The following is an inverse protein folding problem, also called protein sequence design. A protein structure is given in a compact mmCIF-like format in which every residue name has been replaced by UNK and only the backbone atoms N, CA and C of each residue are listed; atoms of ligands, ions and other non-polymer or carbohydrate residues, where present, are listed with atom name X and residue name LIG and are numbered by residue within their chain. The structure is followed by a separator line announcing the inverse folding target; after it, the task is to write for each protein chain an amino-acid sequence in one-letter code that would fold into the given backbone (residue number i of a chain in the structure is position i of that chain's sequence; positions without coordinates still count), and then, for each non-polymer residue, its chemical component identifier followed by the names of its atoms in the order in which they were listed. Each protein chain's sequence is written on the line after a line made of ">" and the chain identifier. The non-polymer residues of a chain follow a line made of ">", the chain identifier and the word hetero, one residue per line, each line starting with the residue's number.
data_IF_364833624344
#
_entry.id   IF_364833624344
#
_cell.length_a   1.000
_cell.length_b   1.000
_cell.length_c   1.000
_cell.angle_alpha   90.00
_cell.angle_beta   90.00
_cell.angle_gamma   90.00
#
_symmetry.space_group_name_H-M   'P 1'
#
loop_
_entity.id
_entity.type
_entity.pdbx_description
1 polymer ?
#
# COMPACT_ATOMS: atom_id res chain seq x y z
N UNK A 1 0.47 12.14 -10.73
CA UNK A 1 0.09 10.92 -11.06
C UNK A 1 0.02 9.88 -9.44
N UNK A 2 -1.68 10.20 -9.22
CA UNK A 2 -1.39 9.28 -8.51
C UNK A 2 -1.26 8.05 -8.40
N UNK A 3 -1.89 7.32 -9.41
CA UNK A 3 -2.13 5.76 -9.75
C UNK A 3 -0.37 5.46 -9.99
N UNK A 4 0.66 6.18 -10.29
CA UNK A 4 2.08 5.88 -10.45
C UNK A 4 2.70 5.96 -8.98
N UNK A 5 1.90 6.64 -8.15
CA UNK A 5 2.21 6.54 -6.80
C UNK A 5 2.23 5.23 -6.25
N UNK A 6 1.47 4.74 -6.71
CA UNK A 6 1.13 2.93 -5.84
C UNK A 6 2.28 2.37 -5.57
N UNK A 7 2.97 2.44 -6.74
CA UNK A 7 3.95 1.57 -7.38
C UNK A 7 5.13 1.64 -6.33
N UNK A 8 4.75 2.85 -6.08
CA UNK A 8 6.45 3.60 -5.67
C UNK A 8 5.82 3.50 -3.66
N UNK A 9 4.38 3.58 -3.62
CA UNK A 9 4.40 3.12 -2.18
C UNK A 9 4.74 1.99 -1.24
N UNK A 10 4.64 1.09 -2.41
CA UNK A 10 4.77 -0.31 -1.89
C UNK A 10 6.34 -0.76 -2.29
N UNK A 11 7.03 -0.16 -2.67
CA UNK A 11 8.69 -0.31 -2.39
C UNK A 11 9.17 0.66 -1.44
N UNK A 12 8.32 2.19 -1.10
CA UNK A 12 8.87 2.58 -0.17
C UNK A 12 8.81 2.18 1.14
N UNK A 13 7.51 1.41 1.38
CA UNK A 13 7.33 0.85 2.70
C UNK A 13 8.25 -0.20 2.83
N UNK A 14 8.89 -1.11 1.70
CA UNK A 14 9.77 -2.18 1.78
C UNK A 14 11.54 -1.27 2.10
N UNK A 15 11.39 -0.53 1.43
CA UNK A 15 12.81 0.49 1.09
C UNK A 15 13.05 1.09 2.26
N UNK A 16 12.11 1.26 3.26
CA UNK A 16 12.12 2.69 4.29
C UNK A 16 14.31 1.91 5.13
N UNK A 17 14.17 0.36 5.42
CA UNK A 17 15.06 0.08 6.20
C UNK A 17 16.30 0.17 5.28
N UNK A 18 16.24 0.43 4.24
CA UNK A 18 17.51 0.18 3.27
C UNK A 18 17.76 1.48 2.82
N UNK A 19 16.89 2.43 3.38
CA UNK A 19 17.39 3.81 2.42
C UNK A 19 16.34 4.29 1.40
N UNK A 20 15.96 5.40 1.43
CA UNK A 20 15.15 5.57 0.79
C UNK A 20 15.65 6.18 -0.33
N UNK A 21 17.21 6.98 -0.41
CA UNK A 21 17.42 7.13 -1.45
C UNK A 21 18.00 6.14 -2.50
N UNK A 22 18.38 4.91 -2.48
CA UNK A 22 18.48 4.02 -3.72
C UNK A 22 17.37 3.65 -4.49
N UNK A 23 16.42 4.12 -3.58
CA UNK A 23 15.13 3.87 -4.67
C UNK A 23 14.66 4.07 -5.85
N UNK A 24 15.48 5.04 -6.39
CA UNK A 24 15.41 6.03 -7.40
C UNK A 24 15.46 5.12 -9.28
N UNK A 25 15.82 3.83 -8.53
CA UNK A 25 16.26 2.99 -10.03
C UNK A 25 14.50 2.59 -10.16
N UNK A 26 14.74 2.71 -11.46
CA UNK A 26 13.20 2.24 -11.79
C UNK A 26 13.30 1.12 -11.83
N UNK A 27 11.78 0.58 -11.68
CA UNK A 27 11.49 -0.84 -11.20
C UNK A 27 10.55 -0.88 -11.83
N UNK A 28 9.81 -2.27 -12.47
CA UNK A 28 8.97 -2.64 -13.65
C UNK A 28 7.55 -2.27 -12.83
N UNK A 29 6.27 -1.73 -13.35
CA UNK A 29 5.23 -1.14 -12.96
C UNK A 29 4.56 -2.65 -12.13
N UNK A 30 3.80 -2.92 -11.19
CA UNK A 30 2.98 -3.46 -11.09
C UNK A 30 2.31 -4.53 -11.88
N UNK A 31 1.91 -5.84 -11.55
CA UNK A 31 0.79 -6.48 -12.58
C UNK A 31 -0.07 -5.89 -12.96
N UNK A 32 -1.23 -6.57 -13.62
CA UNK A 32 -2.52 -5.83 -13.88
C UNK A 32 -3.01 -6.65 -12.56
N UNK A 33 -3.93 -5.58 -11.83
CA UNK A 33 -4.63 -5.64 -10.45
C UNK A 33 -5.19 -4.34 -10.78
N UNK A 34 -6.18 -4.25 -9.07
CA UNK A 34 -6.69 -3.37 -8.89
C UNK A 34 -6.49 -2.77 -7.34
N UNK A 35 -6.70 -1.39 -7.27
CA UNK A 35 -6.05 -1.06 -5.60
C UNK A 35 -7.39 -0.56 -5.18
N UNK A 36 -7.50 -0.52 -4.19
CA UNK A 36 -8.63 0.17 -3.27
C UNK A 36 -7.92 0.98 -2.37
N UNK A 37 -8.19 2.04 -2.25
CA UNK A 37 -7.34 3.39 -1.59
C UNK A 37 -8.62 3.86 -0.23
N UNK A 38 -7.82 3.39 1.13
CA UNK A 38 -9.30 4.29 1.84
C UNK A 38 -8.42 5.07 2.47
N UNK A 39 -8.83 5.93 3.30
CA UNK A 39 -8.46 6.95 4.37
C UNK A 39 -9.23 7.20 5.38
N UNK A 40 -8.64 7.19 6.67
CA UNK A 40 -9.43 7.39 7.57
C UNK A 40 -9.56 8.65 7.80
N UNK A 41 -11.02 9.24 8.80
CA UNK A 41 -10.78 10.25 9.28
C UNK A 41 -9.89 10.96 10.13
N UNK A 42 -8.46 10.17 10.21
CA UNK A 42 -7.54 10.72 11.27
C UNK A 42 -6.33 11.24 10.56
N UNK A 43 -5.31 12.28 10.82
CA UNK A 43 -4.42 13.05 10.64
C UNK A 43 -3.54 12.35 11.51
N UNK A 44 -2.39 11.95 10.48
CA UNK A 44 -1.04 11.39 11.25
C UNK A 44 0.11 12.50 11.08
N UNK A 45 0.53 12.48 11.77
CA UNK A 45 2.00 13.35 11.88
C UNK A 45 3.34 12.93 11.60
N UNK A 46 3.85 12.93 9.95
CA UNK A 46 5.07 12.22 9.82
C UNK A 46 6.47 12.24 11.05
N UNK A 47 6.13 13.66 11.63
CA UNK A 47 7.45 13.61 11.99
C UNK A 47 7.21 12.71 13.52
N UNK A 48 5.76 12.82 14.40
CA UNK A 48 5.63 11.81 15.18
C UNK A 48 6.20 10.54 14.78
N UNK A 49 5.87 9.91 13.41
CA UNK A 49 6.24 8.45 13.23
C UNK A 49 7.41 8.41 13.18
N UNK A 50 8.13 8.78 12.33
CA UNK A 50 9.88 8.91 11.92
C UNK A 50 10.34 8.90 13.28
N UNK A 51 9.92 9.72 14.31
CA UNK A 51 10.51 9.88 15.74
C UNK A 51 10.21 8.95 16.68
N UNK A 52 9.48 7.83 16.45
CA UNK A 52 9.20 7.05 17.25
C UNK A 52 9.68 5.93 16.53
N UNK A 53 9.83 5.52 15.38
CA UNK A 53 10.43 4.23 14.66
C UNK A 53 11.84 3.89 15.66
N UNK A 54 11.76 2.71 15.85
CA UNK A 54 12.92 2.34 16.53
C UNK A 54 14.27 1.47 15.89
N UNK A 55 15.20 1.51 16.28
CA UNK A 55 16.18 1.51 15.26
C UNK A 55 16.21 -0.40 15.10
N UNK A 56 15.68 -1.25 16.02
CA UNK A 56 15.58 -2.55 15.52
C UNK A 56 14.53 -2.85 14.63
N UNK A 57 13.84 -1.94 14.45
CA UNK A 57 12.44 -2.24 13.45
C UNK A 57 13.52 -1.55 12.34
N UNK A 58 14.51 -0.68 12.38
CA UNK A 58 15.12 -0.26 10.83
C UNK A 58 15.67 -1.30 10.17
N UNK A 59 16.14 -2.26 11.41
CA UNK A 59 17.17 -3.09 10.61
C UNK A 59 16.75 -4.39 10.04
N UNK A 60 15.39 -5.08 10.33
CA UNK A 60 14.83 -5.23 10.00
C UNK A 60 14.68 -4.96 8.58
N UNK A 61 15.64 -5.60 7.29
CA UNK A 61 15.24 -5.22 6.07
C UNK A 61 14.11 -5.70 5.36
N UNK A 62 13.76 -5.42 4.36
CA UNK A 62 12.16 -5.92 3.58
C UNK A 62 13.36 -6.51 2.68
N UNK A 63 12.40 -7.53 2.03
CA UNK A 63 12.70 -8.18 0.95
C UNK A 63 13.04 -7.61 -0.61
N UNK A 64 13.51 -6.00 -0.69
CA UNK A 64 13.70 -5.21 -1.71
C UNK A 64 14.26 -6.37 -3.14
N UNK A 65 14.99 -7.07 -2.70
CA UNK A 65 15.21 -7.53 -4.19
C UNK A 65 14.52 -8.50 -4.74
N UNK A 66 13.97 -9.03 -3.42
CA UNK A 66 12.38 -10.40 -4.26
C UNK A 66 11.66 -9.59 -4.28
N UNK A 67 11.44 -8.39 -4.07
CA UNK A 67 9.87 -7.69 -4.42
C UNK A 67 10.51 -7.13 -6.11
N UNK A 68 11.80 -7.07 -6.35
CA UNK A 68 12.05 -6.23 -7.48
C UNK A 68 12.12 -7.63 -8.69
N UNK A 69 12.70 -8.66 -8.11
CA UNK A 69 12.17 -9.83 -9.00
C UNK A 69 10.86 -10.38 -9.45
N UNK A 70 10.06 -10.50 -8.48
CA UNK A 70 8.41 -10.44 -8.45
C UNK A 70 7.61 -9.02 -9.65
N UNK A 71 8.45 -8.51 -9.52
CA UNK A 71 8.19 -7.38 -10.30
C UNK A 71 8.52 -7.49 -12.09
N UNK A 72 9.47 -8.00 -11.82
CA UNK A 72 10.05 -7.96 -13.45
C UNK A 72 9.75 -9.68 -13.62
N UNK A 73 8.99 -10.53 -13.37
CA UNK A 73 8.62 -12.04 -12.99
C UNK A 73 6.58 -11.17 -13.38
N UNK A 74 6.59 -10.59 -13.04
CA UNK A 74 4.94 -9.94 -13.45
C UNK A 74 3.98 -10.91 -12.21
N UNK A 75 4.48 -11.38 -10.81
CA UNK A 75 3.85 -12.35 -10.22
C UNK A 75 3.54 -11.25 -9.15
N UNK A 76 2.08 -10.86 -9.36
CA UNK A 76 1.36 -10.49 -8.58
C UNK A 76 1.60 -11.25 -7.01
N UNK A 77 1.06 -12.25 -6.45
CA UNK A 77 1.42 -12.68 -5.39
C UNK A 77 2.93 -12.95 -5.03
N UNK A 78 4.06 -12.36 -5.85
CA UNK A 78 4.94 -12.68 -5.50
C UNK A 78 5.14 -11.15 -4.63
N UNK A 79 4.35 -10.37 -5.18
CA UNK A 79 4.99 -8.83 -4.55
C UNK A 79 3.69 -8.96 -4.01
N UNK A 80 2.64 -9.00 -3.28
CA UNK A 80 1.60 -9.10 -2.33
C UNK A 80 2.31 -9.66 -1.21
N UNK A 81 2.65 -10.81 -1.39
CA UNK A 81 3.55 -11.34 -0.27
C UNK A 81 4.48 -10.91 0.34
N UNK A 82 5.11 -10.13 -0.36
CA UNK A 82 6.59 -9.01 -0.07
C UNK A 82 6.01 -8.10 0.70
N UNK A 83 4.64 -7.42 0.50
CA UNK A 83 4.68 -6.12 0.78
C UNK A 83 4.43 -5.46 2.64
N UNK A 84 5.38 -4.58 2.71
CA UNK A 84 5.65 -4.50 4.20
C UNK A 84 6.15 -3.04 4.29
N UNK A 85 5.65 -2.12 5.01
CA UNK A 85 5.66 -0.68 5.64
C UNK A 85 6.39 -0.64 7.30
N UNK A 86 7.44 -0.72 7.68
CA UNK A 86 7.79 -0.86 8.63
C UNK A 86 7.30 0.23 9.88
N UNK A 87 6.76 1.42 9.14
CA UNK A 87 6.23 2.75 9.61
C UNK A 87 4.63 2.24 10.25
N UNK A 88 4.29 1.21 10.05
CA UNK A 88 3.10 0.50 10.47
C UNK A 88 3.34 0.37 12.13
N UNK A 89 4.48 -0.41 12.43
CA UNK A 89 5.08 -0.60 13.76
C UNK A 89 4.74 0.35 14.51
N UNK A 90 4.86 1.68 14.20
CA UNK A 90 4.58 3.12 15.08
C UNK A 90 2.87 3.61 14.58
N UNK A 91 2.64 3.29 13.36
CA UNK A 91 1.65 4.07 13.62
C UNK A 91 -0.21 3.28 14.11
N UNK A 92 0.25 2.05 13.40
CA UNK A 92 -0.97 1.25 13.26
C UNK A 92 -1.60 1.20 15.02
N UNK A 93 -0.17 0.97 16.02
CA UNK A 93 -0.92 1.05 16.94
C UNK A 93 -1.30 1.98 18.08
N UNK A 94 -1.41 3.63 17.66
CA UNK A 94 -1.69 4.91 17.79
C UNK A 94 -3.08 4.83 16.63
N UNK A 95 -3.25 4.52 15.85
CA UNK A 95 -4.19 4.34 15.22
C UNK A 95 -4.86 3.52 14.62
N UNK A 96 -5.63 2.89 15.78
CA UNK A 96 -6.07 1.69 15.67
C UNK A 96 -6.82 1.08 13.94
N UNK A 97 -7.67 2.41 13.72
CA UNK A 97 -8.56 2.03 12.53
C UNK A 97 -7.83 1.98 11.27
N UNK A 98 -6.65 1.93 11.23
CA UNK A 98 -5.81 1.74 10.12
C UNK A 98 -5.74 -0.30 9.62
N UNK A 99 -5.50 -0.68 11.18
CA UNK A 99 -5.82 -1.92 10.87
C UNK A 99 -6.68 -2.33 10.90
N UNK A 100 -8.05 -1.81 11.33
CA UNK A 100 -9.38 -2.52 10.75
C UNK A 100 -9.51 -2.27 9.39
N UNK A 101 -9.22 -1.30 8.83
CA UNK A 101 -9.55 -1.08 7.41
C UNK A 101 -8.48 -1.84 6.82
N UNK A 102 -7.06 -1.96 6.52
CA UNK A 102 -6.50 -3.43 6.25
C UNK A 102 -7.09 -4.78 6.52
N UNK A 103 -7.82 -4.92 7.54
CA UNK A 103 -8.36 -5.93 7.72
C UNK A 103 -9.49 -6.38 7.14
N UNK A 104 -10.37 -5.26 6.43
CA UNK A 104 -11.61 -5.35 6.13
C UNK A 104 -11.39 -5.44 4.79
N UNK A 105 -10.83 -4.90 4.24
CA UNK A 105 -9.70 -4.86 2.45
C UNK A 105 -9.75 -6.35 2.49
N UNK A 106 -8.83 -7.20 3.53
CA UNK A 106 -8.44 -8.45 3.08
C UNK A 106 -9.46 -9.77 3.46
N UNK A 107 -10.23 -8.89 4.23
CA UNK A 107 -11.44 -9.92 4.32
C UNK A 107 -12.78 -10.34 3.25
N UNK A 108 -12.70 -9.15 2.71
CA UNK A 108 -13.09 -8.82 1.02
C UNK A 108 -12.12 -9.36 -0.05
N UNK A 109 -11.37 -9.89 -0.03
CA UNK A 109 -10.76 -10.34 -1.17
C UNK A 109 -9.54 -9.99 -1.33
N UNK A 110 -9.07 -8.91 -0.76
CA UNK A 110 -7.81 -8.24 -0.67
C UNK A 110 -6.77 -9.17 -1.10
N UNK A 111 -5.19 -9.05 -1.99
CA UNK A 111 -4.41 -9.66 -1.76
C UNK A 111 -3.81 -9.92 -0.83
N UNK A 112 -3.06 -8.61 -0.62
CA UNK A 112 -3.17 -7.64 0.63
C UNK A 112 -3.14 -6.27 0.92
N UNK A 113 -3.25 -5.99 1.94
CA UNK A 113 -3.35 -4.49 1.91
C UNK A 113 -2.24 -4.09 3.20
N UNK A 114 -1.99 -2.63 2.85
CA UNK A 114 -0.29 -2.02 3.36
C UNK A 114 -1.26 -0.45 3.85
N UNK A 115 -0.38 0.10 4.71
CA UNK A 115 -0.52 1.76 4.79
C UNK A 115 0.37 2.30 3.64
N UNK A 116 0.19 3.40 3.42
CA UNK A 116 0.89 4.14 2.83
C UNK A 116 1.53 5.13 3.87
N UNK A 117 2.79 4.99 3.22
CA UNK A 117 3.99 5.88 3.59
C UNK A 117 3.73 5.88 5.55
N UNK A 118 3.46 7.07 5.66
CA UNK A 118 3.39 7.44 7.48
C UNK A 118 1.88 6.90 7.98
N UNK A 119 0.85 6.91 6.76
CA UNK A 119 -0.27 7.00 7.23
C UNK A 119 -0.83 8.38 6.82
N UNK A 120 -2.20 8.22 7.42
CA UNK A 120 -3.15 7.02 7.45
C UNK A 120 -3.77 6.16 6.37
N UNK A 121 -3.44 6.52 5.13
CA UNK A 121 -4.05 6.09 3.56
C UNK A 121 -3.73 4.60 3.88
N UNK A 122 -4.63 3.73 3.41
CA UNK A 122 -4.42 2.39 3.10
C UNK A 122 -4.65 1.98 1.96
N UNK A 123 -3.82 1.03 1.42
CA UNK A 123 -4.36 0.34 0.23
C UNK A 123 -4.23 -0.91 0.29
N UNK A 124 -4.99 -1.31 -0.85
CA UNK A 124 -5.28 -2.96 -0.71
C UNK A 124 -5.30 -3.40 -2.08
N UNK A 125 -5.16 -4.78 -2.57
CA UNK A 125 -4.40 -4.83 -4.04
C UNK A 125 -5.36 -6.15 -4.04
N UNK A 126 -5.93 -6.22 -5.35
CA UNK A 126 -6.99 -7.48 -5.95
C UNK A 126 -6.55 -7.89 -7.10
N UNK A 127 -6.86 -9.41 -7.12
CA UNK A 127 -6.46 -9.69 -8.94
C UNK A 127 -7.63 -9.09 -9.64
N UNK A 128 -9.08 -9.54 -8.71
CA UNK A 128 -10.39 -9.47 -9.72
C UNK A 128 -11.27 -7.82 -9.64
N UNK A 129 -11.28 -7.77 -10.91
CA UNK A 129 -12.38 -6.45 -10.47
C UNK A 129 -13.64 -6.61 -9.54
N UNK A 130 -14.16 -7.60 -10.12
CA UNK A 130 -15.76 -8.08 -9.19
C UNK A 130 -15.30 -8.71 -7.97
N UNK A 131 -13.86 -8.66 -7.29
CA UNK A 131 -13.85 -8.28 -5.89
C UNK A 131 -13.98 -7.12 -5.35
N UNK A 132 -12.90 -6.53 -6.40
CA UNK A 132 -12.47 -5.19 -5.63
C UNK A 132 -13.32 -4.22 -5.86
N UNK A 133 -14.68 -4.06 -6.61
CA UNK A 133 -16.04 -3.66 -6.17
C UNK A 133 -16.45 -4.05 -5.52
N UNK A 134 -16.77 -5.20 -5.22
CA UNK A 134 -17.03 -5.59 -3.61
C UNK A 134 -16.60 -4.96 -2.83
N UNK A 135 -15.39 -5.03 -2.57
CA UNK A 135 -14.69 -4.38 -1.34
C UNK A 135 -14.89 -3.32 -1.02
N UNK A 136 -15.02 -2.06 -2.45
CA UNK A 136 -14.93 -0.78 -2.41
C UNK A 136 -16.80 -0.46 -1.78
N UNK A 137 -17.61 -0.91 -1.91
CA UNK A 137 -18.63 -1.13 -1.93
C UNK A 137 -18.64 -1.31 -0.29
N UNK A 138 -18.05 -2.69 0.49
CA UNK A 138 -18.52 -2.65 1.55
C UNK A 138 -17.20 -1.49 2.54
N UNK A 139 -16.41 -1.11 2.13
CA UNK A 139 -15.72 -0.29 2.97
C UNK A 139 -16.50 0.74 2.98
N UNK A 140 -16.97 1.13 2.12
CA UNK A 140 -17.48 2.25 1.95
C UNK A 140 -18.72 2.44 2.77
N UNK A 141 -19.38 1.38 3.03
CA UNK A 141 -20.73 1.30 3.60
C UNK A 141 -20.37 1.44 5.42
N UNK A 142 -19.11 0.74 5.93
CA UNK A 142 -18.23 0.41 6.71
C UNK A 142 -18.40 1.65 7.73
N UNK A 143 -18.28 3.30 6.93
CA UNK A 143 -17.79 4.06 7.88
C UNK A 143 -16.44 4.32 8.15
N UNK A 144 -15.89 3.57 8.17
CA UNK A 144 -14.05 3.20 8.80
C UNK A 144 -13.77 4.54 7.70
N UNK A 145 -14.16 5.03 6.49
CA UNK A 145 -12.89 5.62 5.61
C UNK A 145 -13.84 6.88 5.70
N UNK A 146 -13.00 7.95 5.68
CA UNK A 146 -13.52 9.24 4.88
C UNK A 146 -13.45 9.45 3.06
N UNK A 147 -12.14 9.03 2.42
CA UNK A 147 -12.56 8.80 1.42
C UNK A 147 -11.84 7.47 0.96
N UNK A 148 -12.80 7.31 -0.57
CA UNK A 148 -12.32 5.78 -0.37
C UNK A 148 -12.11 5.90 -2.38
N UNK A 149 -10.90 5.22 -3.02
CA UNK A 149 -11.10 5.10 -4.30
C UNK A 149 -10.39 3.60 -4.56
N UNK A 150 -11.27 3.52 -5.97
CA UNK A 150 -10.29 2.21 -6.59
C UNK A 150 -9.88 2.67 -8.27
N UNK A 151 -9.01 2.52 -8.04
CA UNK A 151 -7.98 2.61 -9.08
C UNK A 151 -7.50 1.08 -9.57
N UNK A 152 -6.09 1.75 -10.67
CA UNK A 152 -5.31 0.56 -11.14
C UNK A 152 -3.91 0.88 -11.39
N UNK A 153 -2.91 0.07 -11.37
CA UNK A 153 -1.41 0.31 -11.34
C UNK A 153 -1.38 1.61 -12.32
N UNK A 154 -0.59 2.67 -12.85
CA UNK A 154 -0.21 3.45 -13.90
C UNK A 154 0.85 3.15 -14.13
N UNK A 155 0.50 1.77 -15.41
CA UNK A 155 1.83 1.26 -15.82
C UNK A 155 2.10 2.04 -17.39
N UNK A 156 2.89 1.31 -17.97
CA UNK A 156 2.94 2.18 -19.56
C UNK A 156 1.79 1.72 -20.32
N UNK A 157 2.17 3.42 -20.57
CA UNK A 157 0.70 3.77 -21.51
C UNK A 157 -0.27 3.63 -20.75
N UNK A 158 0.11 3.82 -19.35
CA UNK A 158 -0.85 4.03 -18.34
C UNK A 158 -2.40 4.28 -18.25
N UNK A 159 -2.95 4.07 -17.23
CA UNK A 159 -3.78 4.23 -16.39
C UNK A 159 -4.09 5.91 -16.52
N UNK A 160 -4.72 7.17 -17.29
CA UNK A 160 -5.71 7.61 -17.06
C UNK A 160 -5.84 7.91 -16.06
N UNK A 161 -6.35 8.38 -15.12
CA UNK A 161 -7.26 8.55 -13.96
C UNK A 161 -7.74 9.02 -14.46
N UNK A 162 -8.07 9.27 -13.83
CA UNK A 162 -8.53 9.65 -13.51
C UNK A 162 -9.70 10.02 -13.35
N UNK A 163 -9.77 9.97 -14.05
CA UNK A 163 -10.75 10.21 -14.35
C UNK A 163 -11.70 9.90 -14.14
N UNK A 164 -11.44 9.22 -14.04
CA UNK A 164 -12.35 8.61 -13.40
C UNK A 164 -12.76 8.52 -13.18
#
# INVERSE_FOLDING_TARGET
>A
GRGADVPYCVLRGTALAEGIGEILTPLPPLPRCHILIGKPPVSVSTKFVYGHLKLSEIRRHPEVDKMAEALAAGSLEGITSRMENVLESVTVPAYPVIREIKEHMIRNGAENALMSGSGPTVFGIFKDRGTAGEAFRELKKSGLVRQIYLTRPFGNGGYRHGKR
#
